data_IF_875598239407
#
_entry.id   IF_875598239407
#
_cell.length_a   1.000
_cell.length_b   1.000
_cell.length_c   1.000
_cell.angle_alpha   90.00
_cell.angle_beta   90.00
_cell.angle_gamma   90.00
#
_symmetry.space_group_name_H-M   'P 1'
#
loop_
_entity.id
_entity.type
_entity.pdbx_description
1 polymer ?
#
# COMPACT_ATOMS: atom_id res chain seq x y z
N UNK A 1 30.32 -15.32 -7.32
CA UNK A 1 29.14 -14.07 -7.92
C UNK A 1 28.15 -13.85 -7.28
N UNK A 2 28.29 -12.64 -6.32
CA UNK A 2 26.82 -12.60 -5.85
C UNK A 2 25.72 -12.03 -6.59
N UNK A 3 24.60 -12.68 -5.89
CA UNK A 3 23.66 -11.79 -7.03
C UNK A 3 23.06 -10.52 -7.18
N UNK A 4 22.68 -10.41 -8.51
CA UNK A 4 23.07 -8.68 -9.09
C UNK A 4 21.97 -8.35 -8.20
N UNK A 5 21.81 -6.76 -7.55
CA UNK A 5 20.93 -6.24 -6.76
C UNK A 5 19.55 -6.09 -7.22
N UNK A 6 18.44 -7.36 -7.08
CA UNK A 6 17.48 -7.16 -7.33
C UNK A 6 16.57 -6.60 -6.69
N UNK A 7 16.76 -6.29 -5.26
CA UNK A 7 16.38 -5.53 -4.32
C UNK A 7 15.18 -4.90 -4.75
N UNK A 8 16.09 -4.11 -5.31
CA UNK A 8 15.35 -2.45 -5.05
C UNK A 8 14.12 -2.62 -6.17
N UNK A 9 14.16 -3.56 -6.82
CA UNK A 9 13.37 -3.71 -8.11
C UNK A 9 12.22 -4.46 -7.90
N UNK A 10 12.56 -5.81 -6.55
CA UNK A 10 11.49 -6.20 -6.39
C UNK A 10 10.36 -5.28 -5.30
N UNK A 11 10.93 -4.52 -4.33
CA UNK A 11 10.42 -3.68 -3.21
C UNK A 11 9.65 -2.91 -4.41
N UNK A 12 9.92 -2.38 -5.41
CA UNK A 12 9.78 -0.77 -6.24
C UNK A 12 8.39 -1.77 -6.38
N UNK A 13 8.39 -2.99 -7.32
CA UNK A 13 7.39 -3.73 -7.93
C UNK A 13 6.32 -3.98 -6.70
N UNK A 14 6.41 -5.03 -5.85
CA UNK A 14 5.44 -4.96 -4.84
C UNK A 14 4.43 -3.56 -4.15
N UNK A 15 5.43 -2.34 -4.10
CA UNK A 15 5.08 -1.31 -3.71
C UNK A 15 4.01 -0.57 -4.34
N UNK A 16 4.25 -0.56 -6.11
CA UNK A 16 3.03 -0.01 -7.12
C UNK A 16 1.96 -0.90 -7.14
N UNK A 17 2.38 -2.06 -6.72
CA UNK A 17 0.99 -3.20 -7.17
C UNK A 17 0.10 -2.73 -5.90
N UNK A 18 0.76 -2.78 -4.71
CA UNK A 18 0.12 -2.56 -3.78
C UNK A 18 -0.94 -1.41 -3.67
N UNK A 19 -0.02 -0.59 -4.06
CA UNK A 19 -0.85 1.25 -4.00
C UNK A 19 -1.63 1.57 -4.99
N UNK A 20 -1.68 0.15 -6.25
CA UNK A 20 -2.23 0.49 -7.33
C UNK A 20 -3.53 0.09 -6.81
N UNK A 21 -3.91 -1.40 -6.18
CA UNK A 21 -4.49 -1.73 -6.06
C UNK A 21 -5.41 -0.74 -4.70
N UNK A 22 -4.72 -0.29 -3.89
CA UNK A 22 -5.69 0.50 -2.56
C UNK A 22 -6.07 1.93 -3.19
N UNK A 23 -5.40 2.09 -4.16
CA UNK A 23 -6.04 3.51 -5.02
C UNK A 23 -6.98 3.61 -5.51
N UNK A 24 -6.98 2.22 -6.41
CA UNK A 24 -8.35 2.08 -7.30
C UNK A 24 -9.41 1.69 -6.25
N UNK A 25 -9.44 1.24 -4.95
CA UNK A 25 -10.68 0.63 -4.35
C UNK A 25 -10.79 1.79 -3.60
N UNK A 26 -10.10 2.86 -3.20
CA UNK A 26 -10.24 3.86 -2.78
C UNK A 26 -9.74 3.12 -0.72
N UNK A 27 -9.33 2.23 -0.64
CA UNK A 27 -9.51 2.39 0.32
C UNK A 27 -8.16 2.53 1.39
N UNK A 28 -8.53 2.31 2.70
CA UNK A 28 -7.92 3.18 3.63
C UNK A 28 -6.37 2.15 3.67
N UNK A 29 -4.88 3.12 3.06
CA UNK A 29 -3.86 2.59 3.26
C UNK A 29 -2.50 3.67 4.07
N UNK A 30 -1.55 3.33 4.59
CA UNK A 30 -1.39 4.09 5.85
C UNK A 30 -1.36 4.61 6.37
N UNK A 31 -3.09 4.99 6.91
CA UNK A 31 -3.71 5.98 7.56
C UNK A 31 -3.87 7.11 6.25
N UNK A 32 -3.70 7.12 5.31
CA UNK A 32 -4.61 7.46 4.02
C UNK A 32 -6.19 7.21 3.83
N UNK A 33 -7.00 7.78 3.72
CA UNK A 33 -8.03 7.66 3.59
C UNK A 33 -8.59 8.27 1.94
N UNK A 34 -8.38 7.45 1.21
CA UNK A 34 -9.55 8.02 0.17
C UNK A 34 -10.40 7.81 -0.09
N UNK A 35 -10.96 9.20 0.25
CA UNK A 35 -12.55 9.29 0.47
C UNK A 35 -12.86 9.72 -1.39
N UNK A 36 -14.32 9.35 -1.20
CA UNK A 36 -14.78 9.40 -2.60
C UNK A 36 -15.46 10.80 -2.90
N UNK A 37 -14.64 11.98 -3.48
CA UNK A 37 -15.39 12.83 -4.06
C UNK A 37 -14.89 14.14 -3.67
N UNK A 38 -14.66 14.67 -2.32
CA UNK A 38 -13.81 15.97 -2.00
C UNK A 38 -11.90 15.45 -2.16
N UNK A 39 -11.44 16.36 -2.95
CA UNK A 39 -10.22 15.95 -2.69
C UNK A 39 -9.90 16.95 -2.13
N UNK A 40 -9.11 16.39 -1.12
CA UNK A 40 -8.67 16.88 0.13
C UNK A 40 -7.14 16.94 -0.48
N UNK A 41 -6.54 18.11 -0.67
CA UNK A 41 -5.11 18.46 -1.07
C UNK A 41 -4.29 17.80 -0.04
N UNK A 42 -4.57 17.31 1.44
CA UNK A 42 -3.54 16.71 2.20
C UNK A 42 -3.43 15.47 1.81
N UNK A 43 -4.27 14.73 0.98
CA UNK A 43 -4.19 12.70 0.59
C UNK A 43 -2.78 13.06 -0.54
N UNK A 44 -2.64 14.15 -1.37
CA UNK A 44 -1.88 14.23 -2.61
C UNK A 44 -0.42 14.29 -2.55
N UNK A 45 -0.32 14.78 -1.34
CA UNK A 45 1.37 15.17 -0.44
C UNK A 45 1.17 13.51 0.06
N UNK A 46 0.31 13.40 0.77
CA UNK A 46 1.11 12.24 1.36
C UNK A 46 1.34 10.92 0.77
N UNK A 47 0.62 10.70 -0.06
CA UNK A 47 0.98 9.73 -1.36
C UNK A 47 1.89 10.23 -2.14
N UNK A 48 2.48 11.86 -2.31
CA UNK A 48 3.62 11.70 -3.20
C UNK A 48 5.16 11.59 -2.07
N UNK A 49 4.78 11.66 -0.58
CA UNK A 49 5.82 11.57 0.08
C UNK A 49 6.35 10.07 0.47
N UNK A 50 5.35 9.00 0.41
CA UNK A 50 4.91 7.57 0.34
C UNK A 50 5.80 7.14 -1.01
N UNK A 51 5.37 7.50 -2.05
CA UNK A 51 6.39 7.11 -3.28
C UNK A 51 7.57 7.62 -3.28
N UNK A 52 7.97 8.76 -2.47
CA UNK A 52 9.56 9.22 -2.99
C UNK A 52 10.06 8.67 -1.94
N UNK A 53 9.74 8.44 -0.39
CA UNK A 53 10.07 7.67 0.36
C UNK A 53 10.29 6.24 0.12
N UNK A 54 9.22 5.07 -0.75
CA UNK A 54 10.05 3.87 -0.58
C UNK A 54 10.64 3.89 -2.31
N UNK A 55 10.68 5.30 -2.95
CA UNK A 55 11.79 5.48 -4.02
C UNK A 55 13.57 5.65 -3.58
N UNK A 56 13.33 6.58 -2.50
CA UNK A 56 14.30 7.11 -1.48
C UNK A 56 14.98 5.39 -0.92
N UNK A 57 13.98 4.80 -0.64
CA UNK A 57 14.76 3.62 0.54
C UNK A 57 15.67 2.92 -0.57
N UNK A 58 14.56 2.76 -1.87
CA UNK A 58 14.90 1.49 -2.84
C UNK A 58 16.46 1.87 -3.58
N UNK A 59 16.59 3.47 -3.91
CA UNK A 59 17.87 3.54 -4.07
C UNK A 59 18.96 3.54 -2.54
N UNK A 60 18.35 4.04 -1.55
CA UNK A 60 19.64 3.83 -0.12
C UNK A 60 20.18 2.28 -0.55
N UNK A 61 19.02 1.31 -0.88
CA UNK A 61 19.09 -0.29 -0.60
C UNK A 61 20.10 -0.76 -1.89
N UNK A 62 20.25 -0.20 -2.86
CA UNK A 62 20.79 0.00 -4.36
C UNK A 62 22.71 0.53 -4.10
N UNK A 63 22.43 1.82 -3.41
CA UNK A 63 23.75 2.05 -3.15
C UNK A 63 24.33 1.16 -2.54
N UNK A 64 23.76 0.68 -0.89
CA UNK A 64 24.53 0.01 0.03
C UNK A 64 24.59 -1.54 -0.95
N UNK A 65 23.74 -1.85 -1.31
CA UNK A 65 24.33 -3.86 -2.04
C UNK A 65 25.41 -3.53 -2.87
N UNK A 66 25.32 -2.13 -3.68
CA UNK A 66 26.40 -1.97 -4.68
C UNK A 66 28.27 -1.67 -3.88
N UNK A 67 27.36 -1.07 -3.10
CA UNK A 67 29.00 -0.46 -1.81
C UNK A 67 29.72 -2.02 -1.26
N UNK A 68 28.26 -2.66 -0.86
CA UNK A 68 29.19 -4.57 -0.41
C UNK A 68 29.13 -5.08 -1.82
N UNK A 69 28.70 -5.32 -2.66
CA UNK A 69 29.08 -5.77 -3.91
C UNK A 69 30.62 -5.57 -4.12
N UNK A 70 30.81 -4.42 -4.53
CA UNK A 70 32.21 -3.88 -5.15
C UNK A 70 33.24 -3.37 -4.35
N UNK A 71 33.11 -4.25 -2.88
CA UNK A 71 34.49 -4.56 -1.86
C UNK A 71 34.90 -2.45 -1.48
N UNK A 72 33.62 -1.59 -2.03
CA UNK A 72 34.44 -0.26 -2.09
C UNK A 72 34.86 0.21 -0.47
N UNK A 73 34.00 -0.30 0.51
CA UNK A 73 34.05 -0.37 1.99
C UNK A 73 35.12 -0.44 2.63
N UNK A 74 35.86 -1.76 2.60
CA UNK A 74 37.55 -2.26 2.75
C UNK A 74 37.97 -2.88 1.81
N UNK A 75 39.23 -1.77 1.33
CA UNK A 75 40.02 -1.90 0.90
C UNK A 75 41.26 -2.87 1.03
N UNK A 76 41.15 -4.41 0.87
CA UNK A 76 42.29 -5.36 1.55
C UNK A 76 41.95 -6.28 2.02
N UNK A 77 40.80 -6.85 3.06
CA UNK A 77 40.44 -7.67 3.70
C UNK A 77 39.47 -8.86 3.06
N UNK A 78 39.66 -9.75 2.03
CA UNK A 78 38.99 -10.86 1.27
C UNK A 78 37.99 -12.29 2.36
N UNK A 79 36.99 -11.10 2.52
CA UNK A 79 36.39 -12.01 3.39
C UNK A 79 35.02 -12.70 2.81
N UNK A 80 36.21 -14.72 2.90
CA UNK A 80 34.90 -15.22 1.90
C UNK A 80 33.31 -15.47 2.22
N UNK A 81 33.26 -15.31 3.35
CA UNK A 81 31.76 -14.90 3.49
C UNK A 81 30.78 -14.40 3.06
N UNK A 82 31.15 -13.11 2.59
CA UNK A 82 30.33 -12.31 2.52
C UNK A 82 29.37 -12.41 0.91
N UNK A 83 27.64 -12.65 0.96
CA UNK A 83 27.31 -13.13 -0.05
C UNK A 83 27.00 -14.44 -0.23
N UNK A 84 28.03 -15.50 0.91
CA UNK A 84 27.59 -17.12 0.57
C UNK A 84 27.43 -17.29 1.67
N UNK A 85 26.62 -16.54 3.11
CA UNK A 85 26.58 -16.77 4.31
C UNK A 85 25.00 -15.94 4.73
N UNK A 86 24.26 -16.37 5.08
CA UNK A 86 23.17 -16.35 5.61
C UNK A 86 22.77 -15.74 6.97
N UNK A 87 21.47 -14.91 7.34
CA UNK A 87 21.22 -14.55 8.98
C UNK A 87 21.86 -15.49 10.01
N UNK A 88 22.00 -16.55 9.43
CA UNK A 88 22.36 -18.27 10.70
C UNK A 88 24.08 -17.88 11.19
N UNK A 89 24.99 -17.24 10.16
CA UNK A 89 26.18 -17.27 10.13
C UNK A 89 26.27 -16.06 11.46
N UNK A 90 25.84 -15.10 11.47
CA UNK A 90 25.91 -13.90 12.36
C UNK A 90 25.39 -14.61 13.80
N UNK A 91 24.60 -15.44 13.82
CA UNK A 91 24.25 -16.03 15.03
C UNK A 91 25.31 -16.77 15.66
N UNK A 92 25.92 -17.51 14.96
CA UNK A 92 27.24 -18.83 15.47
C UNK A 92 28.69 -18.10 15.73
N UNK A 93 28.52 -16.80 15.57
CA UNK A 93 29.03 -16.01 15.95
C UNK A 93 31.17 -16.48 16.35
N UNK A 94 31.55 -17.01 15.74
CA UNK A 94 33.08 -17.22 16.52
C UNK A 94 34.18 -16.88 15.92
N UNK A 95 33.57 -15.33 15.21
CA UNK A 95 34.31 -14.54 14.43
C UNK A 95 35.01 -13.14 14.76
N UNK A 96 35.72 -12.68 14.27
CA UNK A 96 36.56 -10.96 14.23
C UNK A 96 35.16 -10.23 14.33
N UNK A 97 35.43 -9.10 15.31
CA UNK A 97 33.87 -8.37 15.47
C UNK A 97 33.93 -7.48 13.90
N UNK A 98 34.59 -7.04 13.48
CA UNK A 98 35.08 -6.47 12.08
C UNK A 98 34.25 -7.01 10.81
N UNK A 99 34.28 -8.33 11.17
CA UNK A 99 34.17 -9.51 10.24
C UNK A 99 32.37 -9.25 10.13
N UNK A 100 31.82 -9.73 11.37
CA UNK A 100 30.65 -9.77 11.84
C UNK A 100 29.78 -8.48 11.31
N UNK A 101 30.32 -7.09 11.69
CA UNK A 101 29.90 -6.10 11.30
C UNK A 101 29.57 -5.68 9.72
N UNK A 102 31.06 -6.52 9.10
CA UNK A 102 30.82 -6.20 7.45
C UNK A 102 29.46 -7.36 7.08
N UNK A 103 29.14 -8.27 7.41
CA UNK A 103 28.20 -9.03 7.42
C UNK A 103 27.08 -8.89 7.63
N UNK A 104 26.85 -8.12 8.72
CA UNK A 104 25.68 -7.52 9.21
C UNK A 104 25.10 -6.60 7.75
N UNK A 105 25.95 -5.74 7.97
CA UNK A 105 25.62 -4.66 6.61
C UNK A 105 25.56 -4.77 4.97
N UNK A 106 26.45 -6.46 4.69
CA UNK A 106 25.57 -7.29 3.91
C UNK A 106 24.24 -7.96 3.09
N UNK A 107 23.98 -8.03 5.09
CA UNK A 107 22.35 -8.78 4.86
C UNK A 107 21.57 -7.89 5.50
N UNK A 108 21.57 -6.69 5.57
CA UNK A 108 20.83 -5.71 5.76
C UNK A 108 19.88 -4.95 4.83
N UNK A 109 20.23 -4.73 3.29
CA UNK A 109 19.38 -4.95 2.49
C UNK A 109 18.13 -6.01 2.38
N UNK A 110 19.12 -6.99 2.52
CA UNK A 110 17.56 -8.29 2.30
C UNK A 110 16.61 -8.10 3.48
N UNK A 111 17.06 -7.88 4.82
CA UNK A 111 16.21 -7.72 5.89
C UNK A 111 15.14 -6.64 5.89
N UNK A 112 15.79 -5.17 4.84
CA UNK A 112 14.69 -4.42 5.16
C UNK A 112 13.61 -4.33 4.03
N UNK A 113 14.24 -5.41 2.96
CA UNK A 113 12.94 -5.93 1.75
C UNK A 113 12.44 -6.53 2.45
N UNK A 114 12.70 -7.54 3.00
CA UNK A 114 12.01 -8.99 3.83
C UNK A 114 11.05 -7.90 4.51
N UNK A 115 11.22 -7.20 5.83
CA UNK A 115 9.97 -6.53 6.85
C UNK A 115 9.46 -5.54 5.63
N UNK A 116 9.71 -4.46 4.56
CA UNK A 116 8.89 -3.86 4.01
C UNK A 116 7.67 -4.57 3.24
N UNK A 117 8.62 -5.95 2.74
CA UNK A 117 7.29 -6.81 1.56
C UNK A 117 6.61 -7.46 2.26
N UNK A 118 7.12 -7.80 3.53
CA UNK A 118 5.92 -8.45 4.70
C UNK A 118 4.48 -7.88 5.03
N UNK A 119 5.39 -6.50 5.15
CA UNK A 119 4.03 -5.17 5.58
C UNK A 119 3.03 -5.26 4.33
N UNK A 120 3.41 -4.96 2.83
CA UNK A 120 2.95 -4.81 2.17
C UNK A 120 2.12 -6.32 1.86
N UNK A 121 2.84 -7.08 1.97
CA UNK A 121 1.92 -8.77 1.53
C UNK A 121 0.55 -8.74 2.67
N UNK A 122 0.79 -8.19 3.99
CA UNK A 122 -0.28 -8.65 4.89
C UNK A 122 -1.52 -7.56 4.42
N UNK A 123 -0.96 -6.11 4.11
CA UNK A 123 -2.08 -5.53 3.72
C UNK A 123 -2.62 -5.93 2.33
N UNK A 124 -1.78 -6.63 1.62
CA UNK A 124 -2.66 -7.05 -0.02
C UNK A 124 -3.55 -8.26 0.25
N UNK A 125 -3.02 -9.14 1.22
CA UNK A 125 -3.62 -10.10 2.07
C UNK A 125 -5.03 -9.60 2.60
N UNK A 126 -4.68 -8.34 3.22
CA UNK A 126 -6.76 -7.82 4.05
C UNK A 126 -7.02 -7.48 3.01
N UNK A 127 -6.63 -6.31 2.33
CA UNK A 127 -7.38 -6.29 0.90
C UNK A 127 -8.29 -7.44 -0.32
N UNK A 128 -7.29 -8.60 -0.19
CA UNK A 128 -8.32 -9.31 -0.80
C UNK A 128 -9.22 -10.11 -0.04
N UNK A 129 -8.95 -9.99 1.32
CA UNK A 129 -10.48 -10.79 2.12
C UNK A 129 -11.50 -9.47 2.02
N UNK A 130 -11.44 -8.62 2.40
CA UNK A 130 -12.29 -7.46 2.97
C UNK A 130 -12.90 -6.86 1.58
N UNK A 131 -11.86 -6.59 0.51
CA UNK A 131 -12.34 -5.29 -0.24
C UNK A 131 -12.14 -5.39 -1.56
N UNK A 132 -11.71 -7.06 -2.03
CA UNK A 132 -11.59 -7.51 -3.65
C UNK A 132 -12.73 -7.82 -3.98
N UNK A 133 -13.33 -7.41 -5.24
CA UNK A 133 -14.60 -7.67 -6.22
C UNK A 133 -14.45 -9.56 -6.65
N UNK A 134 -13.68 -10.06 -6.82
CA UNK A 134 -13.75 -11.38 -6.32
C UNK A 134 -13.70 -12.11 -5.05
N UNK A 135 -15.16 -12.12 -4.44
CA UNK A 135 -14.82 -12.79 -3.03
C UNK A 135 -14.77 -14.33 -2.99
N UNK A 136 -13.76 -14.84 -1.84
CA UNK A 136 -13.14 -16.58 -2.16
C UNK A 136 -13.41 -16.50 -0.49
N UNK A 137 -14.14 -17.58 -0.63
CA UNK A 137 -15.06 -17.87 0.34
C UNK A 137 -13.43 -18.91 1.39
N UNK A 138 -12.65 -18.99 1.03
CA UNK A 138 -11.45 -19.35 1.69
C UNK A 138 -10.56 -18.43 2.15
N UNK A 139 -9.56 -18.76 3.22
CA UNK A 139 -9.00 -17.92 4.09
C UNK A 139 -7.48 -18.15 2.88
N UNK A 140 -7.10 -19.08 2.33
CA UNK A 140 -6.27 -19.49 1.25
C UNK A 140 -6.65 -18.59 -0.08
N UNK A 141 -6.90 -16.81 -0.07
CA UNK A 141 -6.99 -16.25 -0.91
C UNK A 141 -6.16 -16.03 -2.08
N UNK A 142 -6.16 -16.21 -3.46
CA UNK A 142 -5.01 -15.91 -4.55
C UNK A 142 -4.19 -14.86 -3.76
N UNK A 143 -4.92 -12.98 -2.99
CA UNK A 143 -4.05 -12.71 -2.57
C UNK A 143 -3.13 -13.11 -1.32
N UNK A 144 -2.95 -14.14 -0.65
CA UNK A 144 -2.18 -14.75 0.02
C UNK A 144 -0.61 -15.16 -0.73
N UNK A 145 -0.57 -15.35 -2.11
CA UNK A 145 0.79 -15.31 -2.32
C UNK A 145 1.68 -14.69 -2.14
N UNK A 146 2.04 -13.57 -2.03
CA UNK A 146 2.70 -12.81 -2.12
C UNK A 146 3.73 -13.23 -0.19
N UNK A 147 2.57 -13.11 0.28
CA UNK A 147 2.46 -13.23 1.95
C UNK A 147 3.88 -14.79 1.97
N UNK A 148 3.31 -15.53 1.01
CA UNK A 148 3.39 -16.99 0.81
C UNK A 148 5.05 -16.82 0.34
N UNK A 149 5.24 -16.43 -0.70
CA UNK A 149 6.46 -16.37 -1.30
C UNK A 149 7.50 -15.11 -0.36
N UNK A 150 6.98 -14.08 0.51
CA UNK A 150 7.96 -13.36 1.79
C UNK A 150 7.91 -14.46 2.63
N UNK A 151 7.32 -15.44 2.93
CA UNK A 151 7.93 -16.55 4.06
C UNK A 151 8.74 -17.30 3.47
N UNK A 152 8.92 -17.78 2.47
CA UNK A 152 9.75 -18.88 1.45
C UNK A 152 10.78 -17.53 1.74
N UNK A 153 10.82 -16.26 0.94
CA UNK A 153 12.44 -15.65 1.19
C UNK A 153 12.95 -15.48 2.38
N UNK A 154 12.32 -14.92 3.47
CA UNK A 154 12.55 -14.96 4.66
C UNK A 154 13.43 -16.02 5.35
N UNK A 155 12.84 -17.42 5.02
CA UNK A 155 13.06 -18.88 5.62
C UNK A 155 14.38 -19.14 4.99
N UNK A 156 14.70 -18.91 3.62
CA UNK A 156 15.67 -19.65 2.99
C UNK A 156 17.02 -18.65 3.69
N UNK A 157 16.66 -17.44 4.30
CA UNK A 157 17.68 -16.56 4.65
C UNK A 157 18.50 -17.32 5.75
N UNK A 158 17.48 -18.16 6.54
CA UNK A 158 18.20 -18.71 7.37
C UNK A 158 19.25 -19.97 7.58
N UNK A 159 19.56 -20.15 6.15
CA UNK A 159 20.21 -21.33 6.01
C UNK A 159 21.65 -21.20 6.35
N UNK A 160 22.44 -22.36 6.55
CA UNK A 160 24.01 -22.11 6.48
C UNK A 160 24.59 -21.99 5.31
N UNK A 161 26.05 -21.61 5.19
CA UNK A 161 26.98 -21.30 3.76
C UNK A 161 26.77 -22.36 2.51
N UNK A 162 26.71 -23.57 3.14
CA UNK A 162 26.73 -24.57 2.12
C UNK A 162 25.21 -24.38 0.92
N UNK A 163 24.18 -24.25 1.91
CA UNK A 163 22.74 -24.16 1.24
C UNK A 163 22.71 -23.03 0.92
N UNK A 164 23.02 -22.19 1.55
CA UNK A 164 22.41 -20.72 1.36
C UNK A 164 22.38 -19.93 -0.08
N UNK A 165 23.13 -19.93 -0.80
CA UNK A 165 23.89 -19.91 -2.12
C UNK A 165 22.53 -20.11 -3.09
N UNK A 166 21.87 -21.91 -2.96
CA UNK A 166 21.02 -22.16 -3.81
C UNK A 166 19.41 -21.97 -3.01
N UNK A 167 19.42 -22.18 -2.25
CA UNK A 167 18.19 -21.53 -1.58
C UNK A 167 17.96 -20.40 -1.37
N UNK A 168 18.71 -19.18 -1.41
CA UNK A 168 18.57 -17.91 -1.37
C UNK A 168 18.17 -17.43 -2.75
N UNK A 169 18.91 -18.09 -3.62
CA UNK A 169 18.44 -17.98 -4.89
C UNK A 169 17.59 -18.47 -5.08
N UNK A 170 16.77 -19.91 -5.16
CA UNK A 170 15.44 -20.40 -4.90
C UNK A 170 14.23 -19.36 -3.86
N UNK A 171 14.30 -18.90 -2.70
CA UNK A 171 13.53 -17.97 -2.35
C UNK A 171 13.00 -17.28 -3.10
N UNK A 172 14.12 -15.90 -3.80
CA UNK A 172 13.98 -14.77 -4.93
C UNK A 172 13.34 -15.51 -6.10
N UNK A 173 13.35 -16.39 -6.46
CA UNK A 173 12.37 -17.37 -7.80
C UNK A 173 11.37 -17.17 -7.19
N UNK A 174 10.82 -18.24 -5.89
CA UNK A 174 9.60 -18.27 -5.86
C UNK A 174 8.99 -16.92 -5.13
N UNK A 175 9.54 -15.85 -4.32
CA UNK A 175 9.07 -14.59 -4.41
C UNK A 175 8.53 -14.03 -5.60
N UNK A 176 9.63 -14.09 -6.54
CA UNK A 176 9.14 -13.46 -7.69
C UNK A 176 7.66 -14.43 -8.78
N UNK A 177 7.67 -15.54 -8.71
CA UNK A 177 6.74 -15.87 -9.32
C UNK A 177 5.27 -15.73 -8.15
N UNK A 178 5.34 -15.69 -7.50
CA UNK A 178 4.31 -15.16 -6.26
C UNK A 178 3.54 -13.57 -6.75
N UNK A 179 4.66 -12.99 -6.51
CA UNK A 179 4.54 -11.51 -7.11
C UNK A 179 3.68 -11.37 -8.27
N UNK A 180 4.57 -12.09 -9.89
CA UNK A 180 3.96 -12.14 -10.83
C UNK A 180 2.18 -12.86 -10.68
N UNK A 181 1.75 -13.70 -9.94
CA UNK A 181 0.95 -14.31 -9.96
C UNK A 181 -0.21 -13.23 -9.04
N UNK A 182 0.27 -12.29 -8.02
CA UNK A 182 -0.33 -11.02 -7.81
C UNK A 182 -0.41 -10.20 -8.66
N UNK A 183 0.01 -9.53 -9.43
CA UNK A 183 0.09 -9.34 -11.01
C UNK A 183 -1.17 -9.42 -11.31
N UNK A 184 -1.45 -11.33 -11.99
CA UNK A 184 -2.40 -11.28 -12.86
C UNK A 184 -3.75 -11.07 -11.74
N UNK A 185 -3.37 -11.62 -10.53
CA UNK A 185 -5.03 -11.55 -9.68
C UNK A 185 -5.50 -9.73 -9.86
N UNK A 186 -4.62 -9.32 -9.70
CA UNK A 186 -5.07 -7.55 -9.85
C UNK A 186 -5.69 -7.43 -11.24
N UNK A 187 -4.61 -7.67 -12.55
CA UNK A 187 -5.45 -7.49 -13.45
C UNK A 187 -6.52 -7.77 -13.33
N UNK A 188 -7.25 -9.13 -13.41
CA UNK A 188 -8.54 -9.82 -12.83
C UNK A 188 -9.50 -8.79 -11.97
N UNK A 189 -8.98 -8.57 -10.63
CA UNK A 189 -9.83 -7.41 -10.34
C UNK A 189 -9.98 -5.92 -10.93
N UNK A 190 -9.09 -5.35 -11.30
CA UNK A 190 -8.87 -4.34 -12.62
C UNK A 190 -10.10 -4.51 -13.45
N UNK A 191 -10.11 -5.18 -14.22
CA UNK A 191 -11.08 -5.71 -15.30
C UNK A 191 -12.92 -5.17 -14.56
N UNK A 192 -12.83 -6.42 -13.73
CA UNK A 192 -13.95 -6.25 -13.27
C UNK A 192 -14.48 -4.69 -12.29
N UNK A 193 -13.47 -4.18 -12.06
CA UNK A 193 -13.82 -2.84 -11.32
C UNK A 193 -14.47 -1.99 -12.65
N UNK A 194 -13.84 -1.80 -13.72
CA UNK A 194 -14.36 -1.25 -14.96
C UNK A 194 -15.30 -1.72 -15.75
N UNK A 195 -15.78 -2.99 -15.74
CA UNK A 195 -17.01 -3.20 -15.82
C UNK A 195 -18.06 -2.46 -14.85
N UNK A 196 -17.95 -2.97 -13.31
CA UNK A 196 -19.04 -2.32 -12.80
C UNK A 196 -18.88 -0.89 -13.06
N UNK A 197 -17.90 -0.18 -12.92
CA UNK A 197 -17.72 1.48 -13.27
C UNK A 197 -18.63 1.88 -14.40
N UNK A 198 -18.88 1.13 -15.70
CA UNK A 198 -19.18 1.14 -16.87
C UNK A 198 -20.61 0.90 -16.60
N UNK A 199 -21.08 -0.03 -16.37
CA UNK A 199 -22.40 -0.38 -15.94
C UNK A 199 -23.17 0.59 -15.19
N UNK A 200 -21.98 1.42 -13.65
CA UNK A 200 -22.96 2.19 -13.39
C UNK A 200 -22.94 3.68 -14.11
N UNK A 201 -22.33 3.99 -14.79
CA UNK A 201 -22.40 4.63 -15.85
C UNK A 201 -23.51 4.45 -16.98
N UNK A 202 -24.31 3.43 -16.83
CA UNK A 202 -24.91 3.10 -17.75
C UNK A 202 -26.85 3.27 -17.19
N UNK A 203 -26.66 2.85 -16.18
CA UNK A 203 -27.29 2.88 -14.97
C UNK A 203 -27.61 4.39 -14.90
N UNK A 204 -27.11 5.19 -14.58
CA UNK A 204 -27.00 6.61 -14.66
C UNK A 204 -27.69 7.68 -15.62
N UNK A 205 -26.97 7.04 -17.01
CA UNK A 205 -27.94 7.49 -17.89
C UNK A 205 -29.08 7.00 -18.33
N UNK A 206 -29.31 5.96 -18.22
CA UNK A 206 -30.81 5.60 -18.14
C UNK A 206 -32.04 6.18 -17.31
N UNK A 207 -31.34 6.30 -15.90
CA UNK A 207 -31.90 7.08 -14.96
C UNK A 207 -32.66 8.34 -15.50
N UNK A 208 -31.48 9.04 -15.74
CA UNK A 208 -31.68 10.14 -16.48
C UNK A 208 -32.85 10.44 -17.10
N UNK A 209 -32.70 9.58 -18.26
CA UNK A 209 -33.92 9.10 -19.40
C UNK A 209 -35.32 9.21 -18.73
N UNK A 210 -35.30 8.67 -17.58
CA UNK A 210 -36.91 8.06 -16.91
C UNK A 210 -36.90 9.16 -16.08
N UNK A 211 -35.98 9.80 -15.49
CA UNK A 211 -36.79 11.09 -14.66
C UNK A 211 -36.77 11.75 -15.79
N UNK A 212 -36.75 12.60 -16.51
CA UNK A 212 -37.33 13.64 -17.47
C UNK A 212 -38.99 13.77 -18.09
N UNK A 213 -39.37 12.22 -17.39
CA UNK A 213 -41.09 12.55 -17.90
C UNK A 213 -42.21 13.09 -16.77
N UNK A 214 -41.80 14.04 -15.91
CA UNK A 214 -42.91 14.39 -15.12
C UNK A 214 -42.99 15.60 -16.05
N UNK A 215 -44.65 15.73 -16.34
CA UNK A 215 -45.20 16.46 -17.36
C UNK A 215 -45.18 17.76 -16.58
N UNK A 216 -44.54 18.66 -16.72
CA UNK A 216 -44.89 20.00 -15.83
C UNK A 216 -46.98 20.06 -16.42
N UNK A 217 -47.55 20.32 -14.69
CA UNK A 217 -48.97 20.59 -15.29
C UNK A 217 -49.03 21.83 -15.59
N UNK A 218 -49.46 22.12 -16.84
CA UNK A 218 -49.54 23.15 -17.88
C UNK A 218 -49.77 24.22 -16.72
N UNK A 219 -49.18 25.23 -17.15
CA UNK A 219 -50.03 26.69 -16.28
C UNK A 219 -51.08 27.29 -16.74
N UNK A 220 -52.19 26.28 -16.52
CA UNK A 220 -53.28 27.32 -16.70
C UNK A 220 -54.13 27.79 -15.64
N UNK A 221 -53.46 28.62 -15.06
CA UNK A 221 -54.29 29.75 -14.26
C UNK A 221 -53.79 31.31 -14.42
N UNK A 222 -54.80 32.08 -15.29
CA UNK A 222 -55.47 32.98 -15.63
C UNK A 222 -55.01 33.66 -14.04
N UNK A 223 -54.44 34.48 -14.07
CA UNK A 223 -55.02 36.76 -13.67
C UNK A 223 -55.79 36.32 -12.98
N UNK A 224 -56.05 36.90 -11.51
CA UNK A 224 -56.72 37.30 -11.22
C UNK A 224 -55.59 38.04 -9.84
N UNK A 225 -55.15 39.54 -10.20
CA UNK A 225 -55.77 40.41 -9.64
C UNK A 225 -56.20 41.26 -8.43
N UNK A 226 -55.13 41.48 -7.51
CA UNK A 226 -55.73 42.41 -6.37
C UNK A 226 -56.33 42.04 -5.36
N UNK A 227 -55.63 42.35 -4.18
CA UNK A 227 -55.93 42.38 -2.93
C UNK A 227 -55.60 41.86 -1.69
N UNK A 228 -55.23 42.40 -0.40
CA UNK A 228 -55.23 42.39 0.94
C UNK A 228 -53.79 42.48 1.24
N UNK A 229 -53.00 43.13 1.47
CA UNK A 229 -52.94 44.33 2.87
C UNK A 229 -52.65 43.08 3.91
N UNK A 230 -51.00 43.68 4.87
CA UNK A 230 -50.66 43.94 5.76
C UNK A 230 -50.98 42.60 6.58
N UNK A 231 -49.79 42.39 7.34
CA UNK A 231 -49.46 42.39 8.89
C UNK A 231 -48.11 42.11 9.02
N UNK A 232 -46.75 42.65 9.26
CA UNK A 232 -46.56 43.35 10.26
C UNK A 232 -46.47 42.51 11.59
N UNK A 233 -44.91 41.82 11.94
CA UNK A 233 -44.84 41.18 13.41
C UNK A 233 -44.60 39.80 13.27
N UNK A 234 -43.36 39.39 13.21
CA UNK A 234 -42.54 39.68 14.29
C UNK A 234 -40.85 38.85 14.71
N UNK A 235 -39.98 39.65 15.12
CA UNK A 235 -39.03 39.37 14.96
C UNK A 235 -38.47 37.91 16.23
N UNK A 236 -37.88 37.39 15.39
CA UNK A 236 -37.28 35.84 15.90
C UNK A 236 -35.62 36.22 16.71
N UNK A 237 -35.88 36.13 17.89
CA UNK A 237 -34.53 36.12 18.50
C UNK A 237 -33.52 35.32 18.15
N UNK A 238 -32.06 35.85 17.42
CA UNK A 238 -30.97 35.22 17.12
C UNK A 238 -30.67 34.37 18.39
N UNK A 239 -30.71 33.07 18.74
CA UNK A 239 -29.86 32.63 19.80
C UNK A 239 -28.33 32.28 19.48
N UNK A 240 -27.91 33.35 20.08
CA UNK A 240 -26.41 32.78 20.07
C UNK A 240 -25.87 31.30 20.80
N UNK A 241 -25.32 31.06 20.34
CA UNK A 241 -24.67 29.47 20.28
C UNK A 241 -23.42 29.83 20.70
N UNK A 242 -22.60 30.23 21.88
CA UNK A 242 -21.46 30.30 22.37
C UNK A 242 -20.58 29.46 23.02
N UNK A 243 -19.68 28.15 22.72
CA UNK A 243 -18.70 27.76 23.11
C UNK A 243 -18.92 27.00 24.32
N UNK A 244 -19.13 25.78 24.18
CA UNK A 244 -18.13 24.39 25.45
C UNK A 244 -17.74 23.35 24.77
N UNK A 245 -16.52 23.16 23.97
CA UNK A 245 -15.82 21.68 24.62
C UNK A 245 -14.35 22.48 24.50
N UNK A 246 -13.75 22.84 25.35
CA UNK A 246 -12.32 23.28 26.08
C UNK A 246 -11.93 22.69 26.91
N UNK A 247 -12.02 21.01 27.09
CA UNK A 247 -11.70 20.40 28.42
C UNK A 247 -11.80 19.11 28.05
N UNK A 248 -10.46 18.63 27.28
CA UNK A 248 -10.31 17.37 27.71
C UNK A 248 -8.91 16.98 27.44
N UNK A 249 -7.56 17.76 28.28
CA UNK A 249 -6.27 18.25 27.95
C UNK A 249 -5.46 18.17 29.73
N UNK A 250 -5.87 16.81 30.68
CA UNK A 250 -5.41 16.94 31.59
C UNK A 250 -5.75 15.77 32.20
N UNK A 251 -5.35 14.49 32.13
CA UNK A 251 -5.02 13.16 32.99
C UNK A 251 -4.59 12.07 32.14
N UNK A 252 -3.47 12.28 32.26
CA UNK A 252 -2.47 10.72 31.74
C UNK A 252 -1.02 11.29 32.25
N UNK A 253 -0.71 11.69 33.45
CA UNK A 253 0.26 11.10 33.38
C UNK A 253 0.20 11.02 35.07
N UNK A 254 0.05 9.63 35.44
CA UNK A 254 0.44 9.36 36.63
C UNK A 254 1.00 7.60 36.50
#
# INVERSE_FOLDING_TARGET
>A
MAPLPQFPALLMTIFELTYLTMKRRSVNFCGMQFDQGVRVRDTMVMSCLLRNFIRTLALALLVIGLLVNFDILYNGISHDLVGRAGWWSVFEGDGDEDSQIFLIVSLLPTLILILVSFYLSIVLWRYGTESSMVVHSSMCNPWFYPFFGMLALALTQLFDEKLYNIMSNTGYLVYIITVLLAMVEVDKDMVKNDEVANFLVEVAYKGDQVCVAVPSPASTRSRQRDEEVGLEGDDIPQMKVEDEVSQTKAKHEQ
#
